data_IF_265089846100
#
_entry.id   IF_265089846100
#
_cell.length_a   1.000
_cell.length_b   1.000
_cell.length_c   1.000
_cell.angle_alpha   90.00
_cell.angle_beta   90.00
_cell.angle_gamma   90.00
#
_symmetry.space_group_name_H-M   'P 1'
#
loop_
_entity.id
_entity.type
_entity.pdbx_description
1 polymer ?
#
# COMPACT_ATOMS: atom_id res chain seq x y z
N UNK A 1 -40.80 -44.65 39.07
CA UNK A 1 -39.61 -44.39 39.11
C UNK A 1 -39.08 -44.28 38.13
N UNK A 2 -38.71 -43.21 37.04
CA UNK A 2 -38.65 -43.15 35.06
C UNK A 2 -37.24 -42.42 35.41
N UNK A 3 -36.04 -43.24 34.89
CA UNK A 3 -35.07 -42.76 34.45
C UNK A 3 -34.66 -41.75 33.47
N UNK A 4 -34.69 -40.53 33.39
CA UNK A 4 -34.28 -39.74 32.42
C UNK A 4 -33.08 -39.71 31.76
N UNK A 5 -32.51 -40.15 30.91
CA UNK A 5 -31.35 -40.14 30.47
C UNK A 5 -30.91 -38.81 29.31
N UNK A 6 -30.18 -38.05 29.85
CA UNK A 6 -30.09 -36.93 29.25
C UNK A 6 -28.66 -36.93 28.19
N UNK A 7 -29.14 -37.15 27.05
CA UNK A 7 -28.02 -37.52 25.60
C UNK A 7 -27.79 -35.59 25.58
N UNK A 8 -26.90 -35.85 25.77
CA UNK A 8 -26.03 -34.18 25.50
C UNK A 8 -24.92 -34.70 24.36
N UNK A 9 -25.57 -34.00 23.27
CA UNK A 9 -24.96 -33.88 22.10
C UNK A 9 -23.96 -33.39 22.16
N UNK A 10 -22.81 -33.13 22.01
CA UNK A 10 -21.96 -32.29 21.69
C UNK A 10 -21.39 -32.05 20.23
N UNK A 11 -21.67 -31.01 19.79
CA UNK A 11 -21.88 -30.46 18.47
C UNK A 11 -20.50 -29.74 18.67
N UNK A 12 -19.44 -30.49 18.27
CA UNK A 12 -17.97 -30.27 17.77
C UNK A 12 -18.40 -29.36 16.39
N UNK A 13 -18.32 -27.77 16.41
CA UNK A 13 -18.67 -26.89 15.31
C UNK A 13 -16.92 -27.02 14.92
N UNK A 14 -16.84 -27.90 13.80
CA UNK A 14 -15.84 -27.72 12.96
C UNK A 14 -15.96 -25.90 11.81
N UNK A 15 -15.10 -25.10 12.49
CA UNK A 15 -15.27 -23.83 11.77
C UNK A 15 -14.40 -24.24 10.18
N UNK A 16 -15.67 -24.07 9.22
CA UNK A 16 -15.49 -24.58 7.90
C UNK A 16 -14.76 -23.18 7.13
N UNK A 17 -13.56 -23.07 6.98
CA UNK A 17 -12.97 -22.24 5.90
C UNK A 17 -13.36 -22.43 4.69
N UNK A 18 -13.86 -21.87 3.74
CA UNK A 18 -14.41 -21.87 2.63
C UNK A 18 -14.06 -20.68 2.13
N UNK A 19 -12.89 -21.80 1.00
CA UNK A 19 -11.91 -21.23 0.31
C UNK A 19 -12.42 -21.73 -0.94
N UNK A 20 -13.15 -20.51 -1.82
CA UNK A 20 -13.70 -20.85 -2.84
C UNK A 20 -12.79 -20.80 -3.80
N UNK A 21 -12.62 -21.51 -4.86
CA UNK A 21 -11.95 -22.23 -6.12
C UNK A 21 -11.31 -20.86 -6.77
N UNK A 22 -10.06 -20.50 -7.06
CA UNK A 22 -9.27 -19.85 -7.62
C UNK A 22 -10.51 -19.32 -8.80
N UNK A 23 -10.11 -18.19 -9.46
CA UNK A 23 -10.86 -17.88 -11.13
C UNK A 23 -9.78 -18.66 -12.16
N UNK A 24 -10.23 -19.45 -13.06
CA UNK A 24 -9.15 -19.64 -13.44
C UNK A 24 -8.55 -18.46 -14.39
N UNK A 25 -7.45 -18.39 -14.75
CA UNK A 25 -6.71 -17.01 -15.10
C UNK A 25 -6.30 -17.59 -16.95
N UNK A 26 -7.19 -17.41 -17.62
CA UNK A 26 -6.96 -17.31 -19.19
C UNK A 26 -5.98 -16.96 -19.34
N UNK A 27 -4.68 -17.71 -19.79
CA UNK A 27 -3.33 -17.03 -20.23
C UNK A 27 -3.52 -16.82 -21.54
N UNK A 28 -3.36 -15.64 -22.50
CA UNK A 28 -3.42 -15.79 -23.71
C UNK A 28 -2.55 -16.69 -24.66
N UNK A 29 -2.44 -17.27 -24.97
CA UNK A 29 -1.07 -18.17 -25.57
C UNK A 29 -0.72 -17.10 -27.01
N UNK A 30 0.35 -16.65 -27.01
CA UNK A 30 1.00 -16.26 -27.78
C UNK A 30 1.51 -16.69 -28.86
N UNK A 31 0.59 -16.59 -30.08
CA UNK A 31 1.13 -17.20 -31.62
C UNK A 31 2.00 -16.92 -32.03
N UNK A 32 3.59 -17.30 -31.86
CA UNK A 32 4.97 -17.09 -32.84
C UNK A 32 4.31 -17.15 -34.52
N UNK A 33 4.52 -15.69 -34.72
CA UNK A 33 4.77 -15.83 -36.32
C UNK A 33 6.31 -15.80 -36.91
N UNK A 34 5.88 -17.04 -38.30
CA UNK A 34 7.73 -16.94 -38.72
C UNK A 34 7.75 -16.00 -39.24
N UNK A 35 9.54 -16.07 -39.03
CA UNK A 35 10.04 -14.86 -39.29
C UNK A 35 10.47 -15.40 -40.43
N UNK A 36 10.12 -14.14 -41.45
CA UNK A 36 10.66 -13.93 -43.04
C UNK A 36 11.75 -13.68 -43.26
N UNK A 37 12.87 -14.68 -43.86
CA UNK A 37 14.38 -14.40 -43.87
C UNK A 37 14.90 -13.51 -44.88
N UNK A 38 15.61 -12.61 -44.71
CA UNK A 38 16.67 -11.74 -45.22
C UNK A 38 16.81 -12.19 -46.41
N UNK A 39 17.11 -11.21 -47.66
CA UNK A 39 17.92 -11.96 -48.48
C UNK A 39 19.38 -11.34 -48.11
N UNK A 40 20.14 -11.84 -48.37
CA UNK A 40 21.95 -11.70 -48.62
C UNK A 40 22.71 -10.32 -49.01
N UNK A 41 22.61 -9.49 -48.97
CA UNK A 41 23.26 -8.60 -49.63
C UNK A 41 24.43 -8.52 -50.25
N UNK A 42 24.61 -8.26 -51.93
CA UNK A 42 25.72 -8.79 -52.69
C UNK A 42 27.02 -7.52 -52.20
N UNK A 43 28.10 -7.93 -52.56
CA UNK A 43 28.69 -7.12 -52.30
C UNK A 43 29.17 -6.16 -53.53
N UNK A 44 28.93 -5.08 -52.89
CA UNK A 44 29.32 -3.75 -53.85
C UNK A 44 30.35 -3.06 -53.65
N UNK A 45 31.15 -2.23 -54.81
CA UNK A 45 32.47 -2.42 -54.97
C UNK A 45 32.84 -1.51 -54.32
N UNK A 46 34.39 -1.00 -53.91
CA UNK A 46 35.20 -0.40 -53.35
C UNK A 46 35.13 1.40 -53.64
N UNK A 47 34.97 2.30 -53.00
CA UNK A 47 34.98 3.64 -53.12
C UNK A 47 36.35 3.81 -52.22
N UNK A 48 37.01 4.70 -53.37
CA UNK A 48 38.07 5.77 -53.03
C UNK A 48 38.53 6.86 -52.08
N UNK A 49 39.13 6.33 -51.10
CA UNK A 49 38.91 7.41 -50.53
C UNK A 49 39.65 8.95 -50.55
N UNK A 50 37.87 9.98 -50.11
CA UNK A 50 38.49 11.68 -50.25
C UNK A 50 39.27 11.86 -48.87
N UNK A 51 40.03 12.79 -49.30
CA UNK A 51 40.73 13.82 -48.44
C UNK A 51 40.16 13.90 -47.02
N UNK A 52 40.00 13.50 -45.94
CA UNK A 52 39.69 13.99 -44.64
C UNK A 52 39.79 15.81 -44.60
N UNK A 53 38.16 16.52 -44.49
CA UNK A 53 38.14 17.63 -43.83
C UNK A 53 38.79 17.88 -42.85
N UNK A 54 39.73 18.91 -42.27
CA UNK A 54 39.75 18.68 -40.76
C UNK A 54 38.54 19.11 -40.34
N UNK A 55 37.80 18.25 -38.92
CA UNK A 55 37.11 18.25 -38.05
C UNK A 55 37.20 19.34 -37.26
N UNK A 56 36.27 20.12 -36.76
CA UNK A 56 35.95 21.73 -36.11
C UNK A 56 36.21 21.37 -35.20
N UNK A 57 37.39 21.77 -34.39
CA UNK A 57 38.07 22.00 -33.06
C UNK A 57 36.74 22.07 -31.85
N UNK A 58 36.18 21.28 -31.24
CA UNK A 58 35.57 21.91 -30.12
C UNK A 58 35.39 23.41 -29.11
N UNK A 59 34.55 24.28 -28.90
CA UNK A 59 35.35 25.52 -28.53
C UNK A 59 34.26 25.10 -27.20
N UNK A 60 35.21 24.74 -26.37
CA UNK A 60 34.64 24.52 -24.68
C UNK A 60 33.91 25.24 -24.54
N UNK A 61 32.55 24.66 -24.14
CA UNK A 61 30.94 25.40 -23.51
C UNK A 61 31.78 25.88 -22.36
N UNK A 62 31.26 26.99 -21.67
CA UNK A 62 31.21 27.60 -20.37
C UNK A 62 30.20 26.64 -19.46
N UNK A 63 31.43 25.84 -18.20
CA UNK A 63 30.77 25.25 -17.31
C UNK A 63 29.48 26.30 -16.75
N UNK A 64 28.53 26.10 -16.66
CA UNK A 64 27.57 26.76 -15.96
C UNK A 64 27.65 26.49 -14.32
N UNK A 65 27.49 27.94 -14.03
CA UNK A 65 28.11 28.73 -12.70
C UNK A 65 26.82 28.07 -11.77
N UNK A 66 27.21 27.68 -10.20
CA UNK A 66 25.65 27.15 -9.52
C UNK A 66 25.63 28.33 -8.92
N UNK A 67 24.29 28.44 -8.71
CA UNK A 67 23.75 29.14 -7.90
C UNK A 67 23.55 29.04 -5.82
N UNK A 68 23.87 30.06 -5.46
CA UNK A 68 23.85 29.65 -4.04
C UNK A 68 22.68 30.23 -3.30
N UNK A 69 21.94 29.09 -2.92
CA UNK A 69 20.80 29.85 -1.98
C UNK A 69 20.69 29.62 -0.30
N UNK A 70 20.71 30.73 0.08
CA UNK A 70 20.41 30.96 1.63
C UNK A 70 19.23 30.42 2.33
N UNK A 71 18.80 29.07 2.67
CA UNK A 71 17.96 28.84 3.80
C UNK A 71 16.98 29.75 3.91
N UNK A 72 15.96 29.88 4.21
CA UNK A 72 15.07 30.94 5.04
C UNK A 72 14.34 30.13 5.44
N UNK A 73 13.41 30.83 6.80
CA UNK A 73 12.45 29.80 7.64
C UNK A 73 11.09 29.35 6.90
N UNK A 74 10.62 28.20 6.49
CA UNK A 74 9.76 27.60 5.50
C UNK A 74 10.46 27.33 4.37
N UNK A 75 11.64 27.10 3.88
CA UNK A 75 12.19 26.93 2.43
C UNK A 75 12.53 25.64 2.99
N UNK A 76 11.91 24.42 1.84
CA UNK A 76 11.99 22.90 1.64
C UNK A 76 12.82 22.75 0.28
N UNK A 77 13.17 21.40 0.36
CA UNK A 77 14.12 21.32 -0.60
C UNK A 77 13.09 21.10 -2.16
N UNK A 78 12.06 20.81 -2.18
CA UNK A 78 11.07 20.54 -2.78
C UNK A 78 10.88 21.95 -3.31
N UNK A 79 10.67 22.91 -2.20
CA UNK A 79 9.64 24.51 -3.00
C UNK A 79 11.22 25.09 -3.60
N UNK A 80 12.75 24.91 -3.42
CA UNK A 80 13.25 25.23 -4.23
C UNK A 80 13.90 24.78 -5.76
N UNK A 81 13.54 23.53 -5.26
CA UNK A 81 13.36 22.27 -6.97
C UNK A 81 12.68 22.77 -7.77
N UNK A 82 11.45 23.33 -7.36
CA UNK A 82 10.59 24.13 -8.14
C UNK A 82 10.81 25.50 -8.83
N UNK A 83 11.13 26.27 -7.55
CA UNK A 83 11.88 27.73 -7.62
C UNK A 83 13.00 27.52 -8.55
N UNK A 84 14.05 26.57 -8.64
CA UNK A 84 15.24 26.97 -9.38
C UNK A 84 14.78 25.93 -10.78
N UNK A 85 13.73 25.26 -11.15
CA UNK A 85 13.66 23.95 -12.11
C UNK A 85 14.32 23.14 -11.90
N UNK A 86 15.05 22.54 -11.18
CA UNK A 86 16.18 21.46 -10.70
C UNK A 86 14.99 19.59 -10.10
N UNK A 87 15.89 19.02 -9.82
CA UNK A 87 14.92 18.13 -9.11
C UNK A 87 15.80 18.52 -7.72
N UNK A 88 14.96 17.75 -6.67
CA UNK A 88 15.42 17.83 -5.42
C UNK A 88 16.81 17.07 -5.24
N UNK A 89 16.75 15.50 -5.97
CA UNK A 89 17.87 14.51 -5.94
C UNK A 89 19.16 15.64 -6.94
N UNK A 90 19.12 16.58 -7.26
CA UNK A 90 20.35 16.66 -7.54
C UNK A 90 20.61 17.88 -6.92
N UNK A 91 19.86 19.00 -6.61
CA UNK A 91 20.07 19.56 -4.82
C UNK A 91 20.67 19.04 -3.70
N UNK A 92 20.43 17.62 -3.55
CA UNK A 92 20.69 16.99 -2.43
C UNK A 92 22.07 16.05 -3.05
N UNK A 93 22.88 15.55 -4.31
CA UNK A 93 23.59 15.53 -4.81
C UNK A 93 24.78 16.69 -4.46
N UNK A 94 24.42 17.26 -5.07
CA UNK A 94 25.69 18.78 -4.89
C UNK A 94 25.92 19.46 -3.77
N UNK A 95 24.90 18.77 -2.84
CA UNK A 95 24.92 19.58 -1.60
C UNK A 95 25.85 18.21 -0.15
N UNK A 96 25.67 17.57 -0.59
CA UNK A 96 26.05 15.71 -0.05
C UNK A 96 25.08 15.47 0.79
N UNK A 97 23.58 15.73 0.63
CA UNK A 97 22.52 15.83 1.79
C UNK A 97 21.70 14.58 1.45
N UNK A 98 21.99 14.03 2.52
CA UNK A 98 21.25 12.60 2.90
C UNK A 98 20.09 12.56 3.58
N UNK A 99 19.93 13.19 4.72
CA UNK A 99 18.81 13.27 5.04
C UNK A 99 18.15 14.68 4.92
N UNK A 100 16.75 15.06 4.54
CA UNK A 100 16.54 16.19 4.21
C UNK A 100 15.91 17.04 5.13
N UNK A 101 15.84 16.43 6.74
CA UNK A 101 15.50 16.86 7.06
C UNK A 101 16.20 17.56 8.57
N UNK A 102 17.48 17.25 8.18
CA UNK A 102 18.70 18.11 8.71
C UNK A 102 19.16 19.59 8.37
N UNK A 103 18.23 20.13 7.36
CA UNK A 103 18.93 21.36 7.02
C UNK A 103 18.39 22.67 8.25
N UNK A 104 18.93 23.06 8.24
CA UNK A 104 19.02 24.40 9.30
C UNK A 104 19.41 25.95 8.31
N UNK A 105 18.41 26.95 9.15
CA UNK A 105 17.77 28.22 8.52
C UNK A 105 19.22 28.95 8.54
N UNK A 106 19.39 29.65 7.32
CA UNK A 106 20.71 30.12 7.66
C UNK A 106 21.72 29.21 6.39
N UNK A 107 21.64 27.84 6.42
CA UNK A 107 22.70 26.79 5.79
C UNK A 107 22.55 27.36 4.37
N UNK A 108 23.49 27.65 3.76
CA UNK A 108 23.85 27.58 1.99
C UNK A 108 23.57 26.78 1.70
N UNK A 109 22.87 26.26 0.02
CA UNK A 109 22.92 25.19 -0.46
C UNK A 109 23.17 25.93 -1.79
N UNK A 110 23.74 24.61 -2.82
CA UNK A 110 24.31 24.49 -3.77
C UNK A 110 22.97 24.43 -4.78
N UNK A 111 22.76 25.48 -5.70
CA UNK A 111 21.76 24.98 -6.66
C UNK A 111 22.19 24.70 -8.10
N UNK A 112 22.21 23.14 -8.74
CA UNK A 112 23.19 23.02 -9.69
C UNK A 112 22.48 23.92 -11.19
N UNK A 113 22.94 24.48 -11.79
CA UNK A 113 22.74 24.75 -13.34
C UNK A 113 22.71 24.14 -14.34
N UNK A 114 23.30 22.91 -14.22
CA UNK A 114 23.70 22.13 -15.31
C UNK A 114 22.56 21.49 -16.13
N UNK A 115 22.50 21.69 -17.34
CA UNK A 115 21.75 21.20 -18.26
C UNK A 115 20.86 19.95 -17.64
N UNK A 116 21.52 18.99 -17.53
CA UNK A 116 21.26 17.49 -16.75
C UNK A 116 20.85 17.63 -15.77
N UNK A 117 20.96 18.66 -14.87
CA UNK A 117 20.37 18.73 -13.25
C UNK A 117 18.85 18.95 -13.55
N UNK A 118 18.65 20.17 -15.00
CA UNK A 118 17.48 20.85 -15.59
C UNK A 118 16.51 19.36 -16.57
N UNK A 119 17.36 18.98 -17.12
CA UNK A 119 16.33 17.35 -17.91
C UNK A 119 15.96 16.80 -17.02
N UNK A 120 16.98 16.43 -16.17
CA UNK A 120 16.07 15.62 -14.94
C UNK A 120 14.88 15.61 -14.16
N UNK A 121 14.66 17.03 -14.41
CA UNK A 121 13.19 17.95 -13.76
C UNK A 121 12.49 17.27 -14.85
N UNK A 122 12.43 17.00 -15.82
CA UNK A 122 11.52 16.53 -17.24
C UNK A 122 11.48 14.90 -16.83
N UNK A 123 12.50 14.28 -16.37
CA UNK A 123 12.32 12.67 -15.99
C UNK A 123 12.04 12.64 -14.85
N UNK A 124 10.08 11.63 -14.92
CA UNK A 124 9.85 11.78 -13.36
C UNK A 124 10.66 10.60 -12.63
N UNK A 125 11.11 10.83 -11.68
CA UNK A 125 11.79 10.13 -10.56
C UNK A 125 11.42 8.84 -10.86
N UNK A 126 11.83 7.77 -11.36
CA UNK A 126 10.95 6.24 -11.61
C UNK A 126 10.24 6.31 -10.14
N UNK A 127 8.93 6.43 -10.21
CA UNK A 127 7.70 6.12 -8.81
C UNK A 127 8.45 4.64 -8.41
N UNK A 128 9.01 4.55 -7.66
CA UNK A 128 9.62 3.18 -7.14
C UNK A 128 8.37 2.51 -7.63
N UNK A 129 8.68 0.86 -8.50
CA UNK A 129 8.09 0.20 -8.79
C UNK A 129 6.97 -0.21 -7.76
N UNK A 130 6.01 0.21 -7.31
CA UNK A 130 5.09 -0.46 -6.36
C UNK A 130 5.05 -1.93 -6.60
N UNK A 131 5.25 -2.93 -5.56
CA UNK A 131 4.96 -4.67 -5.87
C UNK A 131 3.20 -4.48 -6.42
N UNK A 132 3.18 -5.16 -7.38
CA UNK A 132 1.45 -5.71 -7.65
C UNK A 132 0.62 -5.94 -6.77
N UNK A 133 -0.58 -5.02 -6.67
CA UNK A 133 -1.42 -5.04 -5.60
C UNK A 133 -2.81 -4.47 -6.38
N UNK A 134 -3.51 -4.83 -6.00
CA UNK A 134 -5.25 -4.80 -5.98
C UNK A 134 -6.00 -4.05 -5.18
N UNK A 135 -6.63 -3.10 -5.32
CA UNK A 135 -8.05 -2.51 -4.92
C UNK A 135 -8.86 -3.00 -5.30
N UNK A 136 -9.76 -3.27 -4.59
CA UNK A 136 -11.33 -3.89 -4.79
C UNK A 136 -11.94 -2.91 -4.93
N UNK A 137 -13.08 -3.08 -5.72
CA UNK A 137 -14.14 -2.33 -5.66
C UNK A 137 -14.91 -1.93 -4.62
N UNK A 138 -14.90 -0.52 -4.44
CA UNK A 138 -15.30 0.49 -3.19
C UNK A 138 -16.70 0.12 -2.60
N UNK A 139 -16.69 0.10 -1.89
CA UNK A 139 -18.66 0.21 -0.79
C UNK A 139 -18.45 1.98 -0.48
N UNK A 140 -19.25 2.71 -0.82
CA UNK A 140 -19.01 4.00 -0.34
C UNK A 140 -20.48 3.77 0.98
N UNK A 141 -20.29 4.93 1.65
CA UNK A 141 -21.50 5.20 3.03
C UNK A 141 -21.18 6.51 3.38
N UNK A 142 -22.51 7.27 3.17
CA UNK A 142 -23.02 8.73 3.46
C UNK A 142 -23.12 8.79 4.70
N UNK A 143 -22.49 9.40 5.91
CA UNK A 143 -22.83 10.06 6.98
C UNK A 143 -23.19 11.62 6.66
N UNK A 144 -23.98 12.38 7.93
CA UNK A 144 -23.73 13.82 7.44
C UNK A 144 -23.06 14.66 7.21
N UNK A 145 -21.97 15.06 7.46
CA UNK A 145 -20.76 15.15 7.09
C UNK A 145 -19.49 14.83 6.74
N UNK A 146 -19.73 13.59 6.45
CA UNK A 146 -18.47 13.08 5.61
C UNK A 146 -19.12 11.73 4.57
N UNK A 147 -18.12 11.57 3.56
CA UNK A 147 -18.22 10.10 2.87
C UNK A 147 -17.59 9.27 3.21
N UNK A 148 -17.52 8.06 3.16
CA UNK A 148 -16.54 7.28 3.29
C UNK A 148 -16.76 6.34 2.39
N UNK A 149 -15.45 5.56 2.13
CA UNK A 149 -15.05 4.78 1.08
C UNK A 149 -14.06 3.06 1.84
N UNK A 150 -14.78 2.41 2.09
CA UNK A 150 -14.59 1.01 2.79
C UNK A 150 -13.81 -0.27 0.96
N UNK A 151 -12.67 -0.57 1.36
CA UNK A 151 -12.27 -1.62 0.55
C UNK A 151 -11.61 -2.38 1.16
N UNK A 152 -10.63 -3.08 0.11
CA UNK A 152 -9.28 -3.86 0.33
C UNK A 152 -8.49 -3.65 -0.24
N UNK A 153 -7.03 -3.88 0.06
CA UNK A 153 -6.08 -4.27 -0.78
C UNK A 153 -5.78 -5.70 -0.81
N UNK A 154 -5.07 -6.53 -2.17
CA UNK A 154 -4.47 -7.94 -1.60
C UNK A 154 -3.35 -7.89 -2.54
N UNK A 155 -2.45 -8.15 -2.05
CA UNK A 155 -0.98 -8.23 -2.29
C UNK A 155 -0.44 -9.49 -3.45
N UNK A 156 -0.40 -9.16 -4.62
CA UNK A 156 -0.38 -10.26 -5.98
C UNK A 156 1.19 -10.38 -6.07
N UNK A 157 2.34 -9.15 -5.50
CA UNK A 157 3.57 -9.43 -5.14
C UNK A 157 3.98 -10.84 -4.28
N UNK A 158 4.86 -10.87 -4.62
CA UNK A 158 5.96 -12.70 -3.89
C UNK A 158 6.90 -11.83 -2.65
N UNK A 159 7.10 -10.51 -2.29
CA UNK A 159 7.45 -9.73 -1.06
C UNK A 159 6.74 -9.41 -0.21
N UNK A 160 6.48 -9.77 1.12
CA UNK A 160 5.49 -8.59 2.28
C UNK A 160 6.07 -6.99 1.67
N UNK A 161 4.90 -6.31 2.29
CA UNK A 161 4.71 -5.07 2.05
C UNK A 161 4.40 -4.34 3.42
N UNK A 162 5.05 -3.29 3.74
CA UNK A 162 4.51 -2.32 4.67
C UNK A 162 4.05 -0.94 4.23
N UNK A 163 3.86 0.11 5.49
CA UNK A 163 3.10 1.15 4.76
C UNK A 163 2.37 1.54 3.81
N UNK A 164 1.54 0.45 3.26
CA UNK A 164 0.88 0.40 2.35
C UNK A 164 -0.35 1.77 2.37
N UNK A 165 -0.06 2.48 1.68
CA UNK A 165 -1.35 4.04 1.43
C UNK A 165 -1.83 3.97 0.74
N UNK A 166 -3.31 3.96 0.77
CA UNK A 166 -4.41 4.04 -0.46
C UNK A 166 -4.67 5.42 -0.47
N UNK A 167 -4.94 5.84 -1.72
CA UNK A 167 -5.44 7.08 -2.07
C UNK A 167 -6.68 6.85 -3.20
N UNK A 168 -7.67 8.00 -2.69
CA UNK A 168 -9.08 7.59 -3.94
C UNK A 168 -9.20 9.37 -4.76
N UNK A 169 -9.38 9.21 -5.30
CA UNK A 169 -9.84 10.45 -6.20
C UNK A 169 -11.30 10.01 -6.06
N UNK A 170 -12.03 11.11 -5.94
CA UNK A 170 -13.77 11.48 -7.00
C UNK A 170 -13.65 12.36 -7.73
N UNK A 171 -14.43 11.59 -9.24
CA UNK A 171 -14.28 12.52 -9.98
C UNK A 171 -16.01 12.80 -10.49
N UNK A 172 -16.00 14.21 -11.06
CA UNK A 172 -17.42 14.74 -11.37
C UNK A 172 -17.27 14.02 -13.22
N UNK A 173 -18.75 15.06 -13.84
CA UNK A 173 -19.11 14.29 -15.03
C UNK A 173 -17.85 14.91 -16.18
N UNK A 174 -17.01 15.62 -15.57
CA UNK A 174 -15.69 16.19 -16.86
C UNK A 174 -14.68 15.15 -16.77
N UNK A 175 -14.66 14.77 -15.65
CA UNK A 175 -13.32 14.02 -15.53
C UNK A 175 -12.37 14.65 -14.65
N UNK A 176 -12.72 15.58 -14.09
CA UNK A 176 -12.18 16.70 -12.81
C UNK A 176 -12.48 16.01 -11.35
N UNK A 177 -11.00 16.20 -10.69
CA UNK A 177 -11.12 15.50 -9.25
C UNK A 177 -11.78 16.70 -8.30
N UNK A 178 -12.73 16.10 -7.97
CA UNK A 178 -13.93 16.98 -7.23
C UNK A 178 -13.38 16.78 -5.62
N UNK A 179 -12.59 15.50 -5.05
CA UNK A 179 -12.39 15.15 -3.79
C UNK A 179 -11.16 14.12 -3.64
N UNK A 180 -10.09 14.05 -2.63
CA UNK A 180 -9.21 13.12 -2.17
C UNK A 180 -8.93 12.78 -1.60
N UNK A 181 -8.65 11.61 -0.99
CA UNK A 181 -8.47 11.10 0.47
C UNK A 181 -7.72 9.90 0.70
N UNK A 182 -6.79 9.70 1.37
CA UNK A 182 -5.80 8.57 1.83
C UNK A 182 -6.51 8.09 2.87
N UNK A 183 -5.98 6.74 3.18
CA UNK A 183 -5.75 6.02 4.21
C UNK A 183 -4.60 4.72 3.93
N UNK A 184 -4.47 4.40 5.42
CA UNK A 184 -3.37 3.33 5.14
C UNK A 184 -4.32 1.83 5.06
N UNK A 185 -4.11 0.92 5.10
CA UNK A 185 -4.26 -0.20 5.58
C UNK A 185 -4.40 -0.85 6.96
N UNK A 186 -5.36 -1.38 7.00
CA UNK A 186 -5.64 -1.49 8.53
C UNK A 186 -4.47 -3.13 9.05
N UNK A 187 -3.46 -2.82 8.71
CA UNK A 187 -2.50 -4.34 9.12
C UNK A 187 -1.19 -3.54 9.13
N UNK A 188 -0.04 -4.04 9.79
CA UNK A 188 1.15 -3.81 9.70
C UNK A 188 1.85 -3.94 8.65
N UNK A 189 1.62 -4.87 8.07
CA UNK A 189 2.46 -5.79 7.29
C UNK A 189 0.96 -6.53 6.45
N UNK A 190 1.96 -6.46 4.83
CA UNK A 190 0.60 -7.49 4.01
C UNK A 190 1.97 -8.37 3.55
N UNK A 191 1.49 -9.72 3.71
CA UNK A 191 2.11 -10.72 3.02
C UNK A 191 1.57 -11.12 1.76
N UNK A 192 2.24 -11.93 0.73
CA UNK A 192 2.10 -12.75 -0.64
C UNK A 192 0.74 -13.10 -0.64
N UNK A 193 -0.18 -12.75 -1.26
CA UNK A 193 -1.43 -13.09 -1.28
C UNK A 193 -2.90 -12.72 -0.38
N UNK A 194 -1.95 -11.89 0.71
CA UNK A 194 -3.14 -12.15 2.01
C UNK A 194 -3.56 -10.33 1.34
N UNK A 195 -4.70 -9.82 2.16
CA UNK A 195 -5.68 -8.99 2.01
C UNK A 195 -5.53 -8.44 3.25
N UNK A 196 -6.06 -6.94 3.08
CA UNK A 196 -5.89 -5.82 4.08
C UNK A 196 -6.78 -4.83 4.14
N UNK A 197 -8.22 -4.70 4.80
CA UNK A 197 -8.94 -3.74 4.64
C UNK A 197 -8.89 -2.78 5.07
N UNK A 198 -8.92 -1.55 4.36
CA UNK A 198 -9.30 0.19 4.40
C UNK A 198 -10.40 0.70 4.31
N UNK A 199 -10.55 1.56 5.18
CA UNK A 199 -11.61 3.00 5.03
C UNK A 199 -11.06 4.43 5.00
N UNK A 200 -11.33 4.73 4.52
CA UNK A 200 -10.63 6.47 4.42
C UNK A 200 -12.44 7.42 4.45
N UNK A 201 -11.91 8.31 4.62
CA UNK A 201 -13.24 9.52 5.05
C UNK A 201 -13.12 10.81 4.34
N UNK A 202 -13.37 11.22 3.40
CA UNK A 202 -13.97 12.56 2.94
C UNK A 202 -14.66 13.45 3.92
N UNK A 203 -13.81 14.75 4.11
CA UNK A 203 -14.51 15.71 5.11
C UNK A 203 -13.85 17.07 4.50
N UNK A 204 -15.10 17.91 4.20
CA UNK A 204 -16.16 17.81 4.26
C UNK A 204 -17.07 16.83 3.12
N UNK A 205 -18.18 16.26 3.67
CA UNK A 205 -18.99 15.35 2.48
C UNK A 205 -18.83 16.03 1.25
N UNK A 206 -18.15 15.91 0.59
CA UNK A 206 -17.82 16.03 -1.59
C UNK A 206 -19.54 15.97 -1.94
N UNK A 207 -19.13 16.91 -2.90
CA UNK A 207 -20.77 16.92 -3.61
C UNK A 207 -21.04 15.20 -4.86
N UNK A 208 -21.95 15.26 -5.47
CA UNK A 208 -21.88 14.12 -6.05
C UNK A 208 -21.01 14.28 -6.93
N UNK A 209 -20.56 12.75 -7.28
CA UNK A 209 -19.50 12.60 -8.01
C UNK A 209 -19.80 11.23 -9.03
N UNK A 210 -19.64 11.10 -9.94
CA UNK A 210 -19.65 10.16 -11.05
C UNK A 210 -18.54 8.84 -10.91
N UNK A 211 -17.80 8.51 -10.90
CA UNK A 211 -16.85 7.66 -10.79
C UNK A 211 -15.57 8.21 -9.54
N UNK A 212 -14.39 7.00 -9.67
CA UNK A 212 -13.72 7.48 -8.09
C UNK A 212 -12.33 6.63 -8.76
N UNK A 213 -11.20 6.87 -8.67
CA UNK A 213 -9.82 6.23 -8.87
C UNK A 213 -9.07 6.00 -7.55
N UNK A 214 -9.08 4.88 -7.51
CA UNK A 214 -8.31 4.30 -5.99
C UNK A 214 -6.77 3.44 -6.68
N UNK A 215 -5.73 4.29 -5.86
CA UNK A 215 -4.51 4.14 -6.62
C UNK A 215 -3.63 3.69 -5.09
N UNK A 216 -2.41 2.46 -5.35
CA UNK A 216 -1.76 2.60 -4.15
C UNK A 216 -0.35 3.83 -4.50
N UNK A 217 -0.30 4.45 -3.27
CA UNK A 217 0.24 5.36 -3.09
C UNK A 217 1.64 5.61 -2.48
N UNK A 218 2.12 4.59 -2.06
CA UNK A 218 3.32 3.93 -0.68
C UNK A 218 2.83 2.72 -0.25
N UNK A 219 4.01 2.34 -0.44
CA UNK A 219 4.19 0.80 -0.47
C UNK A 219 6.14 0.86 0.01
N UNK A 220 6.76 -0.37 0.99
CA UNK A 220 7.77 -0.54 0.91
C UNK A 220 7.76 -1.96 1.41
N UNK A 221 8.70 -2.43 1.07
CA UNK A 221 9.73 -3.95 1.42
C UNK A 221 9.65 -4.21 3.44
N UNK A 222 8.73 -5.14 3.48
CA UNK A 222 8.60 -5.08 5.16
C UNK A 222 9.35 -5.98 6.00
N UNK A 223 9.92 -5.32 6.67
CA UNK A 223 10.98 -5.70 7.83
C UNK A 223 10.12 -6.94 8.30
N UNK A 224 10.50 -8.11 7.91
CA UNK A 224 9.64 -8.91 8.76
C UNK A 224 9.92 -9.41 9.89
N UNK A 225 11.23 -9.57 10.52
CA UNK A 225 11.25 -9.52 11.62
C UNK A 225 11.22 -8.72 13.10
N UNK A 226 10.46 -7.37 12.42
CA UNK A 226 10.17 -6.67 13.21
C UNK A 226 7.95 -6.88 13.68
N UNK A 227 8.09 -8.44 12.92
CA UNK A 227 6.28 -8.31 13.26
C UNK A 227 6.37 -9.98 13.16
N UNK A 228 5.74 -9.98 14.53
CA UNK A 228 4.84 -11.02 14.78
C UNK A 228 3.90 -12.14 14.19
N UNK A 229 3.70 -12.96 13.65
CA UNK A 229 2.83 -13.41 12.82
C UNK A 229 1.92 -15.02 13.04
N UNK A 230 2.91 -15.47 14.23
CA UNK A 230 2.88 -16.95 14.68
C UNK A 230 1.36 -16.99 15.80
N UNK A 231 0.48 -15.99 15.21
CA UNK A 231 -0.69 -15.75 16.46
C UNK A 231 -1.75 -16.17 14.97
N UNK A 232 -2.81 -16.84 15.96
CA UNK A 232 -4.07 -17.69 15.49
C UNK A 232 -5.15 -17.23 16.14
N UNK A 233 -6.37 -16.69 15.59
CA UNK A 233 -7.72 -16.28 15.90
C UNK A 233 -8.58 -17.38 15.58
N UNK A 234 -8.94 -17.77 17.65
CA UNK A 234 -10.15 -18.68 17.60
C UNK A 234 -11.08 -18.51 18.80
N UNK A 235 -11.93 -19.30 18.67
CA UNK A 235 -12.82 -19.34 19.51
C UNK A 235 -13.56 -18.16 19.09
N UNK A 236 -14.10 -17.61 17.89
CA UNK A 236 -14.70 -16.81 17.41
C UNK A 236 -16.43 -16.45 17.56
N UNK A 237 -17.20 -16.12 18.27
CA UNK A 237 -18.18 -15.41 17.80
C UNK A 237 -18.99 -14.22 17.58
N UNK A 238 -19.78 -14.66 16.26
CA UNK A 238 -20.28 -13.64 15.96
C UNK A 238 -21.68 -13.59 16.08
N UNK A 239 -22.12 -11.93 16.70
CA UNK A 239 -23.50 -11.85 16.68
C UNK A 239 -24.12 -10.37 15.89
N UNK A 240 -25.11 -10.60 15.42
CA UNK A 240 -26.25 -9.19 15.19
C UNK A 240 -26.87 -8.85 16.34
N UNK A 241 -26.36 -6.96 16.76
CA UNK A 241 -27.11 -6.77 17.74
C UNK A 241 -27.85 -5.62 17.27
N UNK A 242 -29.34 -6.05 17.24
CA UNK A 242 -30.43 -5.01 16.82
C UNK A 242 -29.79 -5.02 15.14
N UNK A 243 -30.63 -3.18 14.65
CA UNK A 243 -30.26 -3.13 12.91
C UNK A 243 -29.28 -3.01 12.42
N UNK A 244 -28.44 -3.07 13.04
CA UNK A 244 -26.97 -1.64 12.50
C UNK A 244 -25.43 -2.62 13.61
N UNK A 245 -25.72 -2.98 14.44
CA UNK A 245 -24.47 -3.53 15.10
C UNK A 245 -24.07 -4.73 14.72
N UNK A 246 -22.60 -5.22 14.39
CA UNK A 246 -22.26 -6.37 14.12
C UNK A 246 -21.31 -6.47 15.26
N UNK A 247 -21.02 -7.63 16.31
CA UNK A 247 -19.99 -7.49 17.21
C UNK A 247 -19.26 -9.39 16.49
N UNK A 248 -17.88 -9.25 16.71
CA UNK A 248 -17.31 -10.45 16.62
C UNK A 248 -15.86 -9.70 18.48
N UNK A 249 -16.00 -11.24 19.43
CA UNK A 249 -15.31 -11.71 19.88
C UNK A 249 -14.85 -12.92 19.82
N UNK A 250 -13.48 -12.96 20.26
CA UNK A 250 -12.57 -14.39 20.50
C UNK A 250 -11.07 -14.40 20.66
N UNK A 251 -10.84 -15.17 20.81
CA UNK A 251 -9.46 -15.46 21.76
C UNK A 251 -8.05 -15.61 19.72
N UNK A 252 -7.13 -14.77 20.94
CA UNK A 252 -5.48 -14.61 20.13
C UNK A 252 -5.22 -15.55 20.56
N UNK A 253 -4.57 -16.78 20.11
CA UNK A 253 -3.16 -17.03 20.67
C UNK A 253 -1.88 -17.08 20.21
N UNK A 254 -0.97 -16.98 20.97
CA UNK A 254 0.40 -16.62 20.37
C UNK A 254 1.39 -18.12 20.28
N UNK A 255 1.59 -18.69 18.97
CA UNK A 255 1.95 -20.17 19.11
C UNK A 255 3.70 -20.07 18.89
N UNK A 256 3.63 -18.67 18.63
CA UNK A 256 5.82 -18.45 18.38
C UNK A 256 6.50 -18.77 19.79
N UNK A 257 7.47 -19.00 19.25
CA UNK A 257 8.70 -19.17 20.59
C UNK A 257 8.85 -17.55 21.01
N UNK A 258 8.48 -16.57 20.79
CA UNK A 258 8.98 -15.32 21.41
C UNK A 258 7.84 -14.18 21.61
N UNK A 259 7.65 -13.18 22.38
CA UNK A 259 6.61 -12.67 22.88
C UNK A 259 6.28 -11.98 21.87
N UNK A 260 4.72 -11.44 21.74
CA UNK A 260 3.82 -10.49 20.64
C UNK A 260 3.71 -9.19 21.19
N UNK A 261 4.20 -7.99 20.87
CA UNK A 261 3.86 -6.54 21.77
C UNK A 261 2.59 -6.10 20.32
N UNK A 262 2.15 -5.03 20.81
CA UNK A 262 0.77 -4.43 20.19
C UNK A 262 -0.16 -5.32 19.70
N UNK A 263 -0.45 -6.22 19.88
CA UNK A 263 -1.06 -7.32 19.33
C UNK A 263 -2.76 -6.68 18.80
N UNK A 264 -3.07 -6.77 17.93
CA UNK A 264 -4.57 -6.14 16.77
C UNK A 264 -4.75 -7.64 16.18
N UNK A 265 -6.10 -7.33 16.33
CA UNK A 265 -6.98 -8.23 14.71
C UNK A 265 -7.96 -7.28 14.08
N UNK A 266 -7.27 -7.70 13.13
CA UNK A 266 -8.47 -6.69 11.59
C UNK A 266 -9.16 -7.34 11.44
N UNK A 267 -10.41 -6.43 11.47
CA UNK A 267 -11.67 -6.96 10.87
C UNK A 267 -12.12 -6.45 9.94
N UNK A 268 -12.49 -7.22 8.94
CA UNK A 268 -13.07 -6.89 7.72
C UNK A 268 -14.49 -7.84 7.61
N UNK A 269 -15.51 -6.93 7.26
CA UNK A 269 -16.67 -7.62 6.95
C UNK A 269 -17.42 -7.34 5.31
N UNK A 270 -17.84 -8.31 4.90
CA UNK A 270 -18.23 -8.43 3.75
C UNK A 270 -19.82 -8.62 3.27
N UNK A 271 -20.06 -8.81 2.90
CA UNK A 271 -21.77 -8.54 2.26
C UNK A 271 -21.59 -9.96 1.40
N UNK A 272 -23.10 -10.18 0.58
CA UNK A 272 -23.39 -11.93 -0.09
C UNK A 272 -22.72 -11.39 -1.58
N UNK A 273 -21.79 -9.73 -2.21
CA UNK A 273 -21.14 -9.64 -3.05
C UNK A 273 -20.06 -9.60 -3.32
N UNK A 274 -19.46 -10.17 -1.61
CA UNK A 274 -18.13 -10.13 -1.50
C UNK A 274 -17.49 -8.34 -1.19
N UNK A 275 -18.47 -7.58 -1.06
CA UNK A 275 -18.14 -6.25 -0.94
C UNK A 275 -17.87 -5.64 0.09
N UNK A 276 -16.59 -4.95 0.63
CA UNK A 276 -16.48 -5.02 1.94
C UNK A 276 -17.30 -3.54 2.50
N UNK A 277 -17.76 -3.83 3.56
CA UNK A 277 -18.76 -3.00 3.96
C UNK A 277 -18.72 -2.94 6.05
N UNK A 278 -17.62 -3.16 6.54
CA UNK A 278 -16.81 -2.90 7.69
C UNK A 278 -15.57 -3.24 7.50
N UNK A 279 -14.66 -2.10 7.97
CA UNK A 279 -13.23 -2.51 8.47
C UNK A 279 -13.17 -1.85 9.80
N UNK A 280 -12.27 -2.71 10.45
CA UNK A 280 -11.81 -2.35 11.94
C UNK A 280 -10.57 -3.16 12.23
N UNK A 281 -9.83 -2.40 13.29
CA UNK A 281 -8.49 -2.95 13.93
C UNK A 281 -8.79 -2.60 15.25
N UNK A 282 -8.76 -3.85 16.18
CA UNK A 282 -9.05 -3.94 17.49
C UNK A 282 -7.81 -3.90 18.65
N UNK A 283 -7.15 -3.72 19.22
CA UNK A 283 -6.09 -4.32 20.09
C UNK A 283 -6.61 -5.98 21.13
N UNK A 284 -6.18 -6.64 21.79
CA UNK A 284 -6.06 -8.07 22.14
C UNK A 284 -5.67 -7.26 23.93
N UNK A 285 -6.66 -8.40 24.72
CA UNK A 285 -6.72 -7.88 26.18
C UNK A 285 -5.77 -9.28 26.90
N UNK A 286 -4.64 -9.22 27.52
CA UNK A 286 -4.41 -8.11 27.32
C UNK A 286 -3.32 -7.71 25.71
N UNK A 287 -2.78 -6.44 25.57
CA UNK A 287 -2.16 -5.92 24.30
C UNK A 287 -0.96 -6.57 23.98
N UNK A 288 -0.25 -7.46 24.62
CA UNK A 288 1.09 -7.98 24.60
C UNK A 288 0.68 -9.66 25.00
N UNK A 289 1.18 -10.59 24.44
CA UNK A 289 0.96 -11.98 24.97
C UNK A 289 2.41 -12.18 24.62
N UNK A 290 2.78 -13.08 25.53
CA UNK A 290 4.07 -14.24 25.73
C UNK A 290 3.90 -15.46 25.12
N UNK A 291 4.86 -16.23 24.56
CA UNK A 291 4.64 -17.32 23.79
C UNK A 291 4.09 -18.24 24.92
N UNK A 292 2.95 -18.65 23.76
CA UNK A 292 1.90 -19.50 24.66
C UNK A 292 0.83 -19.00 24.98
N UNK A 293 0.69 -17.74 25.07
CA UNK A 293 -0.24 -17.24 26.09
C UNK A 293 -1.46 -16.62 24.96
N UNK A 294 -2.76 -16.56 25.44
CA UNK A 294 -4.04 -15.97 25.01
C UNK A 294 -4.30 -15.06 25.91
N UNK A 295 -4.69 -14.05 24.31
CA UNK A 295 -5.29 -12.71 24.33
C UNK A 295 -7.05 -12.67 24.01
N UNK A 296 -7.99 -12.12 24.85
CA UNK A 296 -9.31 -11.89 24.22
C UNK A 296 -9.21 -10.70 23.24
N UNK A 297 -10.30 -10.61 22.20
CA UNK A 297 -10.67 -9.34 21.42
C UNK A 297 -12.28 -9.25 21.36
N UNK A 298 -12.86 -7.95 21.21
CA UNK A 298 -13.57 -7.65 20.90
C UNK A 298 -13.94 -6.54 19.99
N UNK A 299 -14.32 -7.02 18.75
CA UNK A 299 -14.71 -5.95 17.55
C UNK A 299 -16.01 -5.67 17.89
N UNK A 300 -17.01 -3.98 18.29
CA UNK A 300 -18.17 -3.67 17.16
C UNK A 300 -17.95 -3.16 16.05
N UNK A 301 -18.56 -3.35 15.08
CA UNK A 301 -18.41 -3.07 13.82
C UNK A 301 -20.06 -2.57 13.50
N UNK A 302 -20.28 -1.18 12.87
CA UNK A 302 -21.27 -1.05 12.56
C UNK A 302 -20.93 -0.68 10.46
N UNK A 303 -21.71 -1.86 10.11
CA UNK A 303 -21.52 -2.06 9.05
C UNK A 303 -22.56 -1.29 8.12
N UNK A 304 -21.82 -1.05 6.67
CA UNK A 304 -23.08 0.00 5.73
C UNK A 304 -24.47 -0.66 5.63
N UNK A 305 -24.64 -1.54 5.57
CA UNK A 305 -25.69 -2.61 6.13
C UNK A 305 -26.21 -4.41 5.84
N UNK A 306 -26.65 -4.44 6.37
CA UNK A 306 -27.08 -6.37 6.47
C UNK A 306 -27.81 -6.45 5.87
N UNK A 307 -27.67 -8.06 5.85
CA UNK A 307 -26.78 -9.00 6.82
C UNK A 307 -25.60 -9.05 6.40
N UNK A 308 -24.34 -9.61 7.26
CA UNK A 308 -23.42 -9.82 7.15
C UNK A 308 -22.72 -10.81 6.83
N UNK A 309 -22.62 -11.29 5.10
CA UNK A 309 -22.75 -12.48 4.42
C UNK A 309 -21.28 -13.59 5.29
N UNK A 310 -19.94 -12.64 5.44
CA UNK A 310 -18.83 -13.53 5.79
C UNK A 310 -17.74 -12.66 6.39
N UNK A 311 -16.96 -13.00 7.46
CA UNK A 311 -15.85 -11.83 7.58
C UNK A 311 -14.17 -12.29 7.56
N UNK A 312 -13.21 -11.65 7.36
CA UNK A 312 -12.12 -11.87 7.90
C UNK A 312 -11.08 -11.56 8.88
N UNK A 313 -10.60 -12.15 9.71
CA UNK A 313 -9.80 -12.07 11.13
C UNK A 313 -8.67 -11.90 10.80
N UNK A 314 -7.33 -11.09 10.80
CA UNK A 314 -5.95 -10.95 10.83
C UNK A 314 -5.60 -10.68 12.26
N UNK A 315 -4.53 -11.46 12.93
CA UNK A 315 -3.88 -11.52 14.44
C UNK A 315 -2.65 -10.78 13.42
N UNK A 316 -1.91 -9.66 14.25
CA UNK A 316 -0.54 -9.15 13.70
C UNK A 316 -0.10 -8.23 15.25
N UNK A 317 0.79 -8.92 15.17
CA UNK A 317 1.43 -8.19 16.70
C UNK A 317 3.20 -7.84 15.89
N UNK A 318 4.17 -7.21 17.23
CA UNK A 318 5.30 -6.44 16.97
C UNK A 318 6.02 -7.32 18.11
N UNK A 319 7.46 -7.73 17.56
CA UNK A 319 8.17 -8.87 18.27
C UNK A 319 8.96 -7.63 19.22
N UNK A 320 9.16 -7.65 19.91
CA UNK A 320 10.31 -6.76 21.36
C UNK A 320 11.61 -7.07 20.52
N UNK A 321 12.11 -5.69 20.60
CA UNK A 321 13.68 -5.53 19.90
C UNK A 321 14.28 -5.67 21.13
N UNK A 322 14.97 -7.24 20.81
CA UNK A 322 16.16 -7.35 21.37
C UNK A 322 17.28 -6.27 21.88
N UNK A 323 17.88 -6.19 22.74
CA UNK A 323 18.45 -5.12 23.07
C UNK A 323 19.92 -5.32 22.80
N UNK A 324 20.42 -5.57 21.82
CA UNK A 324 21.52 -5.92 20.68
C UNK A 324 21.29 -6.37 19.30
N UNK A 325 20.40 -5.56 18.36
CA UNK A 325 20.06 -5.64 17.15
C UNK A 325 20.31 -4.44 16.86
#
# INVERSE_FOLDING_TARGET
>A
MLLLVLLSLLVSGCGRVITKPAATVFIPTSTSTPIRETPTPTATATATPVPATPEPTETPTPEPTPIIHTLQAGDTLIGLAQKYGVTVQAIQEANGITDPRGLLVGQQIIIPTDPEARLSAGTPTPEPELPPMAVSPLTFWEQKDALWALGQVTLAGDEAVEDVIVQVDLLDDAGDVIASARAPIQQYMLAPGESAGFGLRFIPRPGPFRSYHSRIISARPAHVAFYHRDLSVENVLAQEIGASVYTLTGEVVNHGDADAEAVYVSVILYDDADRVIAVRRVPTDPPALQAGETGIFSAELLPVHLPVATYHLTAEGQRKPTPNE
#
